data_IF_505434951239
#
_entry.id   IF_505434951239
#
_cell.length_a   1.000
_cell.length_b   1.000
_cell.length_c   1.000
_cell.angle_alpha   90.00
_cell.angle_beta   90.00
_cell.angle_gamma   90.00
#
_symmetry.space_group_name_H-M   'P 1'
#
loop_
_entity.id
_entity.type
_entity.pdbx_description
1 polymer ?
#
# COMPACT_ATOMS: atom_id res chain seq x y z
N UNK A 1 -1.51 8.28 -12.11
CA UNK A 1 -0.34 8.33 -11.23
C UNK A 1 -1.00 8.11 -10.03
N UNK A 2 -0.05 7.26 -9.28
CA UNK A 2 -0.22 6.67 -8.24
C UNK A 2 -0.21 7.85 -6.32
N UNK A 3 -1.26 7.74 -6.03
CA UNK A 3 -0.94 8.25 -4.80
C UNK A 3 -1.07 7.36 -3.88
N UNK A 4 0.20 7.83 -2.40
CA UNK A 4 0.26 6.77 -1.68
C UNK A 4 -0.15 7.75 0.26
N UNK A 5 -0.51 6.88 0.83
CA UNK A 5 -0.66 7.46 1.93
C UNK A 5 -0.13 5.82 3.22
N UNK A 6 0.55 6.81 4.27
CA UNK A 6 0.54 6.01 5.06
C UNK A 6 0.08 5.71 6.21
N UNK A 7 -0.38 3.92 6.55
CA UNK A 7 -1.03 4.20 7.81
C UNK A 7 -0.01 3.60 9.33
N UNK A 8 -1.28 4.23 10.23
CA UNK A 8 -0.34 4.32 11.74
C UNK A 8 -0.77 3.05 12.26
N UNK A 9 0.78 2.03 12.21
CA UNK A 9 0.43 1.06 12.72
C UNK A 9 -0.17 1.07 14.42
N UNK A 10 0.26 2.05 15.26
CA UNK A 10 -0.72 2.03 16.72
C UNK A 10 -1.78 2.13 16.57
N UNK A 11 -2.82 3.00 15.54
CA UNK A 11 -4.11 3.56 15.49
C UNK A 11 -4.96 2.36 14.80
N UNK A 12 -4.40 1.54 13.64
CA UNK A 12 -4.99 0.46 13.47
C UNK A 12 -5.21 -0.97 13.36
N UNK A 13 -3.86 -0.90 14.65
CA UNK A 13 -3.51 -2.58 15.32
C UNK A 13 -3.26 -3.32 14.05
N UNK A 14 -2.42 -3.16 12.87
CA UNK A 14 -2.11 -4.07 12.00
C UNK A 14 -0.04 -4.06 11.97
N UNK A 15 0.32 -5.10 11.49
CA UNK A 15 1.37 -4.91 11.82
C UNK A 15 2.08 -5.55 10.14
N UNK A 16 1.70 -6.11 9.03
CA UNK A 16 2.19 -6.56 7.96
C UNK A 16 2.09 -5.28 7.00
N UNK A 17 2.28 -4.41 7.07
CA UNK A 17 2.43 -2.99 5.77
C UNK A 17 2.52 -1.67 6.67
N UNK A 18 2.72 -0.88 5.74
CA UNK A 18 3.09 0.26 6.39
C UNK A 18 2.91 1.59 5.27
N UNK A 19 2.77 1.20 4.07
CA UNK A 19 1.46 2.09 3.09
C UNK A 19 0.76 1.38 2.44
N UNK A 20 -0.17 2.19 1.94
CA UNK A 20 -0.92 1.85 0.68
C UNK A 20 -1.22 2.81 0.04
N UNK A 21 -0.68 2.50 -1.63
CA UNK A 21 -1.10 3.56 -3.05
C UNK A 21 -1.71 2.68 -3.76
N UNK A 22 -3.23 3.90 -4.20
CA UNK A 22 -3.89 3.88 -5.30
C UNK A 22 -3.56 4.75 -6.77
N UNK A 23 -3.46 4.26 -7.29
CA UNK A 23 -3.32 4.67 -8.93
C UNK A 23 -4.92 4.46 -9.65
N UNK A 24 -6.10 5.74 -9.63
CA UNK A 24 -7.01 5.41 -10.23
C UNK A 24 -7.44 5.65 -11.37
N UNK A 25 -6.08 6.04 -12.06
CA UNK A 25 -6.97 6.07 -14.00
C UNK A 25 -6.48 4.40 -14.41
N UNK A 26 -5.74 3.91 -13.68
CA UNK A 26 -4.88 1.98 -13.86
C UNK A 26 -5.95 1.29 -12.93
N UNK A 27 -6.63 2.06 -12.00
CA UNK A 27 -7.40 0.94 -11.02
C UNK A 27 -6.31 0.20 -10.49
N UNK A 28 -5.16 0.45 -9.74
CA UNK A 28 -4.54 -0.40 -9.78
C UNK A 28 -4.51 -0.44 -7.64
N UNK A 29 -4.58 -0.94 -7.10
CA UNK A 29 -4.25 -0.90 -5.49
C UNK A 29 -3.06 -1.69 -5.13
N UNK A 30 -2.15 -0.34 -4.68
CA UNK A 30 -0.63 -1.21 -3.79
C UNK A 30 -0.72 -1.15 -2.97
N UNK A 31 -0.37 -2.25 -2.05
CA UNK A 31 -0.09 -2.78 -0.51
C UNK A 31 1.67 -2.91 -0.66
N UNK A 32 2.12 -1.81 0.59
CA UNK A 32 3.89 -2.30 0.39
C UNK A 32 4.35 -2.68 1.77
N UNK A 33 4.49 -3.76 1.85
CA UNK A 33 4.95 -4.68 2.68
C UNK A 33 6.25 -3.97 3.12
N UNK A 34 6.55 -4.67 4.45
CA UNK A 34 8.10 -4.53 4.43
C UNK A 34 9.04 -5.09 3.69
N UNK A 35 10.27 -4.60 3.69
CA UNK A 35 11.73 -5.01 2.85
C UNK A 35 11.31 -4.92 1.37
N UNK A 36 10.87 -3.61 1.51
CA UNK A 36 10.49 -3.15 -0.17
C UNK A 36 9.81 -4.47 -1.01
N UNK A 37 8.95 -5.44 -0.38
CA UNK A 37 7.92 -5.78 -0.81
C UNK A 37 6.47 -4.84 -1.34
N UNK A 38 5.71 -5.58 -2.22
CA UNK A 38 4.68 -4.64 -2.82
C UNK A 38 3.48 -5.60 -3.78
N UNK A 39 2.62 -5.99 -3.20
CA UNK A 39 1.31 -6.33 -3.51
C UNK A 39 0.26 -5.52 -4.93
N UNK A 40 0.55 -5.69 -5.95
CA UNK A 40 -0.22 -4.65 -6.40
C UNK A 40 -1.81 -5.06 -7.06
N UNK A 41 -2.90 -5.25 -6.49
CA UNK A 41 -4.25 -5.35 -7.36
C UNK A 41 -4.91 -4.77 -8.14
N UNK A 42 -5.06 -5.50 -9.10
CA UNK A 42 -5.94 -4.39 -10.47
C UNK A 42 -7.28 -4.91 -10.30
N UNK A 43 -7.66 -3.77 -11.46
CA UNK A 43 -9.29 -3.34 -11.61
C UNK A 43 -9.48 -3.13 -10.39
N UNK A 44 -9.29 -2.49 -9.19
CA UNK A 44 -9.69 -2.44 -7.86
C UNK A 44 -10.50 -0.81 -8.13
N UNK A 45 -11.83 -0.73 -8.26
CA UNK A 45 -12.64 0.26 -7.60
C UNK A 45 -12.29 0.79 -6.55
N UNK A 46 -12.45 2.62 -7.01
CA UNK A 46 -11.83 3.46 -5.44
C UNK A 46 -13.02 2.88 -4.24
N UNK A 47 -13.94 2.85 -4.80
CA UNK A 47 -14.90 1.67 -3.73
C UNK A 47 -14.46 1.19 -2.73
N UNK A 48 -14.18 0.16 -3.65
CA UNK A 48 -13.01 -0.83 -2.22
C UNK A 48 -11.99 -0.41 -1.67
N UNK A 49 -11.12 0.37 -2.24
CA UNK A 49 -10.07 1.13 -1.45
C UNK A 49 -10.35 1.76 -0.39
N UNK A 50 -11.78 2.56 -0.79
CA UNK A 50 -12.32 3.28 0.50
C UNK A 50 -12.96 2.27 1.51
N UNK A 51 -13.90 1.20 0.88
CA UNK A 51 -14.05 0.08 2.35
C UNK A 51 -12.65 -0.63 3.02
N UNK A 52 -11.71 -0.67 2.18
CA UNK A 52 -10.09 -0.90 2.47
C UNK A 52 -9.98 -0.04 3.87
N UNK A 53 -10.11 0.92 3.46
CA UNK A 53 -9.69 2.42 4.36
C UNK A 53 -10.22 2.17 5.65
N UNK A 54 -11.39 1.86 5.73
CA UNK A 54 -12.99 1.67 6.46
C UNK A 54 -12.77 1.01 7.66
N UNK A 55 -11.93 -0.01 7.48
CA UNK A 55 -12.04 -1.70 7.74
C UNK A 55 -11.23 -1.66 9.19
N UNK A 56 -11.94 -2.28 10.23
CA UNK A 56 -11.21 -2.43 11.36
C UNK A 56 -10.19 -3.25 11.24
N UNK A 57 -10.08 -4.08 10.96
CA UNK A 57 -9.34 -5.09 10.29
C UNK A 57 -8.45 -5.14 8.80
N UNK A 58 -7.38 -4.53 8.69
CA UNK A 58 -7.11 -4.29 7.55
C UNK A 58 -6.34 -6.00 7.13
N UNK A 59 -6.19 -6.60 8.10
CA UNK A 59 -5.31 -7.80 7.03
C UNK A 59 -6.23 -9.15 6.85
N UNK A 60 -7.25 -8.95 7.62
CA UNK A 60 -8.59 -9.94 7.27
C UNK A 60 -9.49 -9.90 5.75
N UNK A 61 -9.31 -7.98 5.83
CA UNK A 61 -9.57 -7.47 4.57
C UNK A 61 -8.77 -7.74 3.01
N UNK A 62 -7.43 -7.84 3.40
CA UNK A 62 -6.99 -7.98 2.38
C UNK A 62 -7.16 -9.86 2.30
N UNK A 63 -6.87 -11.06 3.18
CA UNK A 63 -7.27 -12.28 3.22
C UNK A 63 -8.36 -12.65 2.71
N UNK A 64 -9.38 -12.07 2.69
CA UNK A 64 -10.70 -11.83 2.57
C UNK A 64 -11.41 -11.60 1.60
N UNK A 65 -10.54 -10.28 1.21
CA UNK A 65 -11.44 -9.52 0.28
C UNK A 65 -10.61 -8.92 -0.95
N UNK A 66 -9.31 -8.80 -0.37
CA UNK A 66 -8.28 -8.74 -2.02
C UNK A 66 -8.13 -9.80 -2.43
N UNK A 67 -7.25 -10.60 -1.95
CA UNK A 67 -6.77 -11.55 -2.36
C UNK A 67 -7.97 -12.74 -3.47
N UNK A 68 -8.97 -12.80 -2.46
CA UNK A 68 -9.94 -13.83 -3.61
C UNK A 68 -10.20 -13.53 -4.88
N UNK A 69 -10.58 -12.15 -4.84
CA UNK A 69 -11.19 -11.53 -5.94
C UNK A 69 -10.44 -10.84 -6.87
N UNK A 70 -9.54 -9.78 -6.63
CA UNK A 70 -8.89 -9.42 -7.83
C UNK A 70 -7.75 -9.73 -7.75
N UNK A 71 -6.55 -9.87 -8.81
CA UNK A 71 -5.81 -10.26 -9.66
C UNK A 71 -4.79 -9.45 -8.96
N UNK A 72 -3.84 -9.98 -8.83
CA UNK A 72 -2.74 -9.48 -7.74
C UNK A 72 -1.39 -9.86 -8.38
N UNK A 73 -0.22 -8.42 -8.30
CA UNK A 73 1.07 -9.30 -8.42
C UNK A 73 1.79 -8.84 -6.98
N UNK A 74 3.23 -10.11 -7.12
CA UNK A 74 4.24 -9.48 -6.04
C UNK A 74 5.14 -9.17 -6.76
N UNK A 75 5.98 -7.84 -6.43
CA UNK A 75 7.46 -7.20 -6.69
C UNK A 75 8.08 -7.06 -5.31
N UNK A 76 8.93 -6.94 -5.78
CA UNK A 76 10.15 -7.10 -5.09
C UNK A 76 11.53 -6.08 -5.34
N UNK A 77 11.08 -4.81 -4.40
CA UNK A 77 12.41 -3.89 -4.99
C UNK A 77 13.74 -4.39 -4.47
N UNK A 78 14.62 -4.93 -5.74
CA UNK A 78 16.04 -4.53 -5.22
C UNK A 78 16.20 -3.77 -4.70
N UNK A 79 16.79 -3.05 -3.07
CA UNK A 79 16.69 -2.36 -2.75
C UNK A 79 18.48 -2.04 -3.01
N UNK A 80 18.68 -1.00 -3.84
CA UNK A 80 19.87 -0.01 -4.77
C UNK A 80 20.08 1.29 -3.85
N UNK A 81 20.27 1.25 -2.80
CA UNK A 81 20.88 2.02 -1.76
C UNK A 81 21.24 3.19 -2.57
N UNK A 82 20.41 4.89 -3.14
CA UNK A 82 20.50 6.26 -2.78
C UNK A 82 19.30 7.13 -2.00
N UNK A 83 19.32 6.77 -0.95
CA UNK A 83 18.66 8.04 0.00
C UNK A 83 19.56 9.22 0.19
N UNK A 84 19.25 10.15 -1.25
CA UNK A 84 19.94 11.54 -0.93
C UNK A 84 18.59 12.61 -0.52
N UNK A 85 18.42 12.52 0.65
CA UNK A 85 17.69 13.41 1.22
C UNK A 85 18.48 14.72 1.56
N UNK A 86 18.53 15.64 0.42
CA UNK A 86 18.75 16.95 0.78
C UNK A 86 18.78 18.07 2.19
N UNK A 87 19.80 17.93 2.69
CA UNK A 87 19.62 18.51 3.84
C UNK A 87 19.24 20.20 3.73
N UNK A 88 18.09 20.45 3.87
CA UNK A 88 17.92 21.52 4.09
C UNK A 88 18.04 22.59 5.62
N UNK A 89 18.98 23.54 6.03
CA UNK A 89 18.83 24.34 6.54
C UNK A 89 19.57 25.78 6.33
N UNK A 90 19.21 27.08 6.49
CA UNK A 90 19.15 27.64 6.95
C UNK A 90 19.55 28.10 8.58
N UNK A 91 20.85 28.81 8.86
CA UNK A 91 20.77 30.19 8.90
C UNK A 91 22.62 30.45 8.68
#
# INVERSE_FOLDING_TARGET
MMKVTRMDTNLWGHESFEYVGYDKEAEIFSIFLPEGCCLSFTSVKEQVVFSFLLALDKESFILQKLIPFFPFEKSSEQVSHSVSIKQAASI
#
